data_IF_920204115894
#
_entry.id   IF_920204115894
#
_cell.length_a   1.000
_cell.length_b   1.000
_cell.length_c   1.000
_cell.angle_alpha   90.00
_cell.angle_beta   90.00
_cell.angle_gamma   90.00
#
_symmetry.space_group_name_H-M   'P 1'
#
loop_
_entity.id
_entity.type
_entity.pdbx_description
1 polymer ?
#
# COMPACT_ATOMS: atom_id res chain seq x y z
N UNK A 1 15.11 -1.47 9.10
CA UNK A 1 13.55 -1.47 8.96
C UNK A 1 13.24 -0.83 9.84
N UNK A 2 14.14 -1.37 11.35
CA UNK A 2 13.55 -1.16 12.94
C UNK A 2 13.05 0.18 13.38
N UNK A 3 13.55 1.23 12.33
CA UNK A 3 13.63 2.33 12.55
C UNK A 3 12.03 3.01 12.16
N UNK A 4 12.16 2.14 10.87
CA UNK A 4 10.72 3.25 10.06
C UNK A 4 9.01 2.33 11.05
N UNK A 5 9.57 1.26 11.23
CA UNK A 5 8.82 0.47 12.49
C UNK A 5 8.24 0.95 13.28
N UNK A 6 9.12 1.20 14.46
CA UNK A 6 8.92 2.35 15.56
C UNK A 6 8.45 3.57 14.98
N UNK A 7 8.89 4.07 14.26
CA UNK A 7 8.41 5.28 13.74
C UNK A 7 6.49 5.68 13.58
N UNK A 8 6.72 4.60 12.63
CA UNK A 8 5.02 4.17 12.51
C UNK A 8 3.71 3.58 13.54
N UNK A 9 4.24 3.06 14.45
CA UNK A 9 3.74 2.30 15.52
C UNK A 9 3.58 0.63 15.40
N UNK A 10 4.28 0.40 14.27
CA UNK A 10 4.67 -1.19 14.14
C UNK A 10 5.27 -1.96 15.48
N UNK A 11 5.23 -3.35 15.52
CA UNK A 11 5.70 -3.85 16.35
C UNK A 11 6.82 -4.62 16.24
N UNK A 12 7.41 -4.21 14.79
CA UNK A 12 9.10 -4.76 14.50
C UNK A 12 9.34 -4.61 12.97
N UNK A 13 10.27 -4.85 12.44
CA UNK A 13 10.25 -4.75 10.71
C UNK A 13 11.43 -5.65 10.60
N UNK A 14 10.99 -6.37 9.34
CA UNK A 14 11.49 -7.18 8.40
C UNK A 14 12.81 -6.47 7.29
N UNK A 15 14.05 -6.78 7.19
CA UNK A 15 13.74 -5.70 6.11
C UNK A 15 15.33 -6.32 5.31
N UNK A 16 16.32 -5.60 4.51
CA UNK A 16 18.00 -6.23 4.07
C UNK A 16 18.78 -6.08 5.27
N UNK A 17 19.80 -6.81 5.85
CA UNK A 17 20.63 -6.18 6.73
C UNK A 17 21.67 -5.72 6.25
N UNK A 18 22.26 -4.53 6.27
CA UNK A 18 23.39 -4.46 5.79
C UNK A 18 24.80 -4.73 6.53
N UNK A 19 26.15 -5.01 6.35
CA UNK A 19 27.02 -5.26 7.10
C UNK A 19 27.46 -4.31 8.04
N UNK A 20 27.89 -4.31 9.22
CA UNK A 20 28.35 -3.30 10.37
C UNK A 20 29.56 -3.90 11.19
N UNK A 21 30.53 -2.89 10.94
CA UNK A 21 32.06 -3.20 11.59
C UNK A 21 32.22 -2.31 12.58
N UNK A 22 31.99 -2.42 13.60
CA UNK A 22 32.71 -1.22 14.61
C UNK A 22 31.66 -0.04 14.50
N UNK A 23 30.65 -0.39 14.41
CA UNK A 23 29.65 0.97 13.72
C UNK A 23 29.72 1.88 12.22
N UNK A 24 30.23 0.83 11.39
CA UNK A 24 30.47 1.49 9.84
C UNK A 24 30.24 0.78 8.86
N UNK A 25 29.24 0.77 8.00
CA UNK A 25 29.17 0.60 7.28
C UNK A 25 29.93 -0.17 6.25
N UNK A 26 30.19 -1.40 6.14
CA UNK A 26 31.16 -2.06 5.23
C UNK A 26 30.88 -2.32 3.53
N UNK A 27 29.57 -1.99 3.08
CA UNK A 27 28.60 -1.98 1.60
C UNK A 27 28.32 -3.26 1.18
N UNK A 28 28.75 -4.25 2.16
CA UNK A 28 28.24 -4.98 1.96
C UNK A 28 26.93 -5.91 2.79
N UNK A 29 26.20 -7.09 2.52
CA UNK A 29 24.92 -7.10 3.04
C UNK A 29 25.31 -8.90 4.18
N UNK A 30 24.58 -8.94 4.99
CA UNK A 30 24.92 -9.59 6.11
C UNK A 30 24.05 -10.76 5.50
N UNK A 31 22.76 -10.40 5.05
CA UNK A 31 22.32 -12.01 4.47
C UNK A 31 21.66 -11.57 2.60
N UNK A 32 21.20 -12.43 2.27
CA UNK A 32 20.69 -12.53 0.84
C UNK A 32 19.32 -10.55 0.78
N UNK A 33 19.33 -10.25 0.01
CA UNK A 33 18.53 -9.17 -0.27
C UNK A 33 16.95 -9.67 0.15
N UNK A 34 16.20 -8.55 0.37
CA UNK A 34 14.91 -9.33 1.06
C UNK A 34 14.55 -8.82 -0.11
N UNK A 35 14.04 -9.65 -1.17
CA UNK A 35 13.12 -9.21 -2.16
C UNK A 35 12.83 -10.37 -2.69
N UNK A 36 11.40 -10.87 -3.95
CA UNK A 36 11.28 -11.87 -4.47
C UNK A 36 10.56 -13.02 -3.31
N UNK A 37 10.64 -13.89 -3.87
CA UNK A 37 10.82 -15.07 -2.74
C UNK A 37 11.75 -15.08 -1.28
N UNK A 38 12.30 -14.30 -1.30
CA UNK A 38 13.05 -13.97 0.46
C UNK A 38 12.28 -13.63 1.00
N UNK A 39 11.27 -12.79 0.79
CA UNK A 39 10.27 -12.32 1.38
C UNK A 39 8.91 -13.06 2.09
N UNK A 40 8.37 -14.01 1.23
CA UNK A 40 7.37 -15.07 1.69
C UNK A 40 8.44 -15.68 2.55
N UNK A 41 9.63 -16.31 2.31
CA UNK A 41 10.32 -17.05 3.58
C UNK A 41 10.38 -16.75 4.76
N UNK A 42 11.14 -15.13 4.68
CA UNK A 42 11.09 -14.35 6.29
C UNK A 42 9.76 -14.36 6.75
N UNK A 43 8.79 -13.92 6.23
CA UNK A 43 7.47 -14.11 6.50
C UNK A 43 6.92 -15.61 7.24
N UNK A 44 7.32 -16.19 6.59
CA UNK A 44 6.70 -18.06 7.08
C UNK A 44 7.75 -18.18 8.35
N UNK A 45 8.73 -17.62 8.31
CA UNK A 45 10.08 -17.93 9.71
C UNK A 45 9.76 -17.13 10.54
N UNK A 46 9.23 -15.79 10.57
CA UNK A 46 8.59 -15.14 11.40
C UNK A 46 7.56 -15.49 11.92
N UNK A 47 6.23 -15.90 11.38
CA UNK A 47 5.26 -16.56 11.33
C UNK A 47 5.37 -18.10 12.61
N UNK A 48 6.33 -18.53 12.31
CA UNK A 48 6.93 -19.94 13.36
C UNK A 48 7.37 -19.39 14.67
N UNK A 49 8.68 -18.69 14.62
CA UNK A 49 8.94 -18.15 15.64
C UNK A 49 8.10 -16.92 16.45
N UNK A 50 7.05 -16.22 16.31
CA UNK A 50 5.86 -15.85 17.04
C UNK A 50 4.64 -16.23 16.87
N UNK A 51 4.21 -17.67 16.49
CA UNK A 51 3.44 -18.14 16.44
C UNK A 51 1.99 -17.68 16.06
N UNK A 52 2.13 -17.44 14.69
CA UNK A 52 1.41 -16.70 13.81
C UNK A 52 0.52 -17.38 12.95
N UNK A 53 -0.51 -16.92 12.84
CA UNK A 53 -2.03 -17.51 12.20
C UNK A 53 -1.58 -16.55 10.83
N UNK A 54 -0.94 -17.33 9.74
CA UNK A 54 -1.01 -16.47 8.18
C UNK A 54 -2.19 -16.68 7.44
N UNK A 55 -2.92 -17.69 8.04
CA UNK A 55 -4.28 -17.81 7.33
C UNK A 55 -5.34 -16.76 7.93
N UNK A 56 -5.67 -16.17 8.97
CA UNK A 56 -6.09 -14.76 8.73
C UNK A 56 -5.01 -13.49 8.99
N UNK A 57 -3.71 -13.25 8.53
CA UNK A 57 -2.92 -12.20 8.42
C UNK A 57 -3.05 -11.76 7.38
N UNK A 58 -3.24 -10.45 7.06
CA UNK A 58 -2.98 -9.48 5.82
C UNK A 58 -1.82 -9.34 5.30
N UNK A 59 -1.74 -9.25 4.13
CA UNK A 59 -0.23 -8.60 3.70
C UNK A 59 -0.61 -7.41 2.46
N UNK A 60 -0.10 -6.20 2.27
CA UNK A 60 -0.41 -5.50 1.10
C UNK A 60 1.05 -5.16 0.32
N UNK A 61 0.49 -5.10 -1.05
CA UNK A 61 2.07 -4.79 -1.28
C UNK A 61 1.43 -3.71 -2.67
N UNK A 62 2.36 -3.04 -3.89
CA UNK A 62 2.15 -2.39 -5.12
C UNK A 62 3.19 -2.83 -5.88
N UNK A 63 3.73 -4.36 -5.67
CA UNK A 63 4.97 -4.30 -6.36
C UNK A 63 4.68 -6.59 -7.03
N UNK A 64 4.59 -6.69 -8.30
CA UNK A 64 4.72 -8.10 -8.33
C UNK A 64 6.05 -8.86 -7.52
N UNK A 65 7.08 -8.61 -7.44
CA UNK A 65 8.30 -8.90 -6.37
C UNK A 65 7.43 -9.32 -5.32
N UNK A 66 6.18 -9.05 -4.46
CA UNK A 66 5.33 -9.50 -3.71
C UNK A 66 4.99 -10.29 -3.81
N UNK A 67 4.66 -11.14 -4.68
CA UNK A 67 3.84 -12.40 -5.07
C UNK A 67 3.66 -13.18 -4.30
N UNK A 68 5.26 -13.50 -3.96
CA UNK A 68 5.33 -14.87 -2.66
C UNK A 68 5.11 -14.56 -1.28
N UNK A 69 4.91 -13.17 -0.89
CA UNK A 69 4.50 -12.55 0.10
C UNK A 69 3.36 -12.46 0.52
N UNK A 70 2.16 -12.15 -0.77
CA UNK A 70 1.03 -12.30 -1.05
C UNK A 70 0.36 -13.86 -1.17
N UNK A 71 0.87 -14.92 -1.63
CA UNK A 71 0.85 -15.91 -1.33
C UNK A 71 1.04 -16.51 -0.37
N UNK A 72 1.77 -15.88 1.02
CA UNK A 72 1.91 -16.87 1.70
C UNK A 72 0.77 -16.29 3.19
N UNK A 73 0.13 -15.70 2.62
CA UNK A 73 -1.44 -15.25 4.00
C UNK A 73 -2.75 -15.64 2.90
N UNK A 74 -3.29 -15.34 4.12
CA UNK A 74 -4.84 -15.82 3.69
C UNK A 74 -5.98 -14.18 3.36
N UNK A 75 -5.31 -13.56 3.28
CA UNK A 75 -5.46 -11.69 3.35
C UNK A 75 -4.96 -10.98 2.29
N UNK A 76 -4.53 -11.19 1.22
CA UNK A 76 -3.77 -10.50 0.49
C UNK A 76 -4.24 -9.75 -0.34
N UNK A 77 -3.75 -8.22 -0.41
CA UNK A 77 -4.26 -6.95 -1.10
C UNK A 77 -3.37 -6.32 -1.99
N UNK A 78 -3.34 -6.21 -3.30
CA UNK A 78 -3.10 -5.53 -3.76
C UNK A 78 -3.35 -3.68 -4.26
N UNK A 79 -2.24 -3.24 -3.87
CA UNK A 79 -2.25 -1.69 -3.71
C UNK A 79 -1.79 -0.91 -4.28
N UNK A 80 -2.52 -0.10 -5.53
CA UNK A 80 -1.97 0.66 -6.60
C UNK A 80 -0.91 -0.67 -7.41
N UNK A 81 -1.52 -1.63 -7.65
CA UNK A 81 -0.57 -2.62 -8.34
C UNK A 81 -0.08 -1.89 -9.73
N UNK A 82 1.60 -2.77 -9.73
CA UNK A 82 2.20 -2.76 -11.41
C UNK A 82 1.63 -3.48 -11.83
N UNK A 83 1.88 -3.63 -13.44
CA UNK A 83 0.60 -4.25 -14.52
C UNK A 83 1.00 -6.13 -13.72
N UNK A 84 1.75 -6.50 -13.91
CA UNK A 84 2.08 -7.89 -13.11
C UNK A 84 1.73 -8.12 -12.22
N UNK A 85 1.07 -7.40 -11.39
CA UNK A 85 0.48 -7.76 -9.85
C UNK A 85 -1.10 -7.43 -10.10
N UNK A 86 -1.27 -6.93 -11.04
CA UNK A 86 -2.63 -6.43 -11.24
C UNK A 86 -3.33 -7.93 -11.83
N UNK A 87 -2.63 -7.88 -13.04
CA UNK A 87 -2.84 -8.99 -14.10
C UNK A 87 -3.06 -10.43 -12.38
N UNK A 88 -1.81 -10.58 -12.00
CA UNK A 88 -2.31 -12.06 -10.78
C UNK A 88 -3.21 -11.84 -9.92
N UNK A 89 -3.36 -10.34 -9.08
CA UNK A 89 -4.56 -10.01 -8.54
C UNK A 89 -6.05 -10.39 -8.65
N UNK A 90 -6.17 -10.18 -10.53
CA UNK A 90 -7.35 -10.54 -11.14
C UNK A 90 -7.63 -11.84 -10.74
N UNK A 91 -6.70 -12.81 -11.69
CA UNK A 91 -6.48 -14.31 -12.03
C UNK A 91 -7.00 -14.87 -10.55
N UNK A 92 -6.52 -14.31 -9.54
CA UNK A 92 -6.26 -15.27 -7.96
C UNK A 92 -7.74 -14.59 -7.18
N UNK A 93 -8.46 -13.35 -7.78
CA UNK A 93 -9.29 -12.74 -7.63
C UNK A 93 -8.49 -11.80 -5.65
N UNK A 94 -7.36 -11.64 -5.48
CA UNK A 94 -7.20 -10.74 -4.79
C UNK A 94 -7.44 -9.15 -4.68
N UNK A 95 -8.46 -8.76 -3.89
CA UNK A 95 -9.01 -7.05 -3.63
C UNK A 95 -7.41 -5.89 -4.22
N UNK A 96 -7.91 -5.23 -5.25
CA UNK A 96 -7.32 -4.32 -5.25
C UNK A 96 -7.62 -2.98 -5.46
N UNK A 97 -6.95 -2.19 -4.51
CA UNK A 97 -7.07 -0.70 -4.20
C UNK A 97 -6.09 0.39 -5.05
N UNK A 98 -6.89 0.50 -6.74
CA UNK A 98 -5.87 1.77 -6.92
C UNK A 98 -6.43 3.02 -6.41
N UNK A 99 -5.75 3.86 -5.67
CA UNK A 99 -6.23 5.09 -4.87
C UNK A 99 -5.32 6.35 -6.78
N UNK A 100 -4.51 5.93 -7.13
CA UNK A 100 -4.12 6.86 -7.78
C UNK A 100 -4.83 7.10 -9.49
N UNK A 101 -5.64 5.86 -10.06
CA UNK A 101 -7.29 6.61 -10.80
C UNK A 101 -7.94 7.03 -10.10
N UNK A 102 -8.26 7.39 -8.73
CA UNK A 102 -9.34 8.05 -7.67
C UNK A 102 -8.59 9.52 -8.00
N UNK A 103 -7.39 9.63 -7.60
CA UNK A 103 -6.75 11.07 -7.78
C UNK A 103 -6.32 11.62 -8.74
N UNK A 104 -6.23 10.89 -9.99
CA UNK A 104 -6.58 11.49 -11.13
C UNK A 104 -7.97 11.90 -12.27
N UNK A 105 -8.67 11.51 -11.40
CA UNK A 105 -10.29 11.17 -12.04
C UNK A 105 -10.51 12.17 -11.00
N UNK A 106 -10.84 12.68 -10.01
CA UNK A 106 -10.74 14.26 -8.79
C UNK A 106 -10.04 15.07 -9.73
N UNK A 107 -8.90 15.21 -9.97
CA UNK A 107 -8.19 16.37 -10.65
C UNK A 107 -8.84 16.70 -11.33
N UNK A 108 -8.54 15.94 -12.62
CA UNK A 108 -9.52 16.40 -14.33
C UNK A 108 -10.99 16.64 -13.84
N UNK A 109 -11.93 16.09 -13.21
CA UNK A 109 -13.33 16.69 -12.95
C UNK A 109 -13.87 17.45 -12.24
N UNK A 110 -13.16 17.23 -11.36
CA UNK A 110 -13.61 18.54 -9.93
C UNK A 110 -13.56 20.01 -10.85
N UNK A 111 -12.66 20.46 -11.24
CA UNK A 111 -12.69 21.60 -11.69
C UNK A 111 -13.94 21.73 -12.87
N UNK A 112 -14.66 21.20 -13.56
CA UNK A 112 -15.56 21.13 -14.23
C UNK A 112 -17.16 21.19 -14.04
N UNK A 113 -16.93 19.93 -12.44
CA UNK A 113 -17.95 20.19 -11.78
C UNK A 113 -18.29 21.25 -10.50
N UNK A 114 -17.62 21.96 -10.20
CA UNK A 114 -17.05 22.96 -9.24
C UNK A 114 -17.78 24.46 -10.20
N UNK A 115 -17.59 24.30 -11.57
CA UNK A 115 -17.83 25.33 -11.74
C UNK A 115 -18.93 25.16 -12.21
N UNK A 116 -20.01 23.93 -12.98
CA UNK A 116 -21.10 23.85 -13.06
C UNK A 116 -22.23 24.07 -11.92
N UNK A 117 -21.55 24.15 -10.46
CA UNK A 117 -22.36 24.25 -9.49
C UNK A 117 -22.56 25.92 -9.14
N UNK A 118 -20.99 26.58 -9.71
CA UNK A 118 -20.97 28.20 -9.73
C UNK A 118 -21.70 28.65 -10.33
N UNK A 119 -22.24 28.08 -11.42
CA UNK A 119 -23.33 28.30 -12.76
C UNK A 119 -24.90 28.06 -12.05
N UNK A 120 -24.94 27.21 -11.71
CA UNK A 120 -25.88 26.79 -10.81
C UNK A 120 -26.39 27.80 -9.82
N UNK A 121 -25.32 28.00 -8.74
CA UNK A 121 -26.01 29.11 -7.90
C UNK A 121 -25.94 30.40 -8.15
N UNK A 122 -25.31 30.78 -9.14
CA UNK A 122 -25.45 32.05 -9.79
C UNK A 122 -26.81 32.22 -10.46
N UNK A 123 -27.40 31.04 -11.25
CA UNK A 123 -28.59 31.53 -11.93
C UNK A 123 -30.18 31.08 -11.08
N UNK A 124 -29.74 30.72 -9.44
CA UNK A 124 -30.48 30.23 -8.76
C UNK A 124 -31.49 31.72 -8.36
N UNK A 125 -32.81 31.52 -7.90
CA UNK A 125 -33.52 33.22 -7.80
C UNK A 125 -33.01 33.13 -6.13
N UNK A 126 -32.42 33.97 -5.92
CA UNK A 126 -32.16 34.84 -4.73
C UNK A 126 -33.54 34.88 -4.39
N UNK A 127 -33.79 34.81 -3.22
CA UNK A 127 -35.07 35.02 -2.72
C UNK A 127 -34.80 36.17 -1.68
N UNK A 128 -35.32 37.12 -2.36
CA UNK A 128 -35.65 38.84 -1.81
C UNK A 128 -36.26 39.05 -0.38
N UNK A 129 -35.42 39.19 0.97
CA UNK A 129 -36.42 38.61 2.00
C UNK A 129 -37.16 40.31 2.02
N UNK A 130 -38.39 40.07 2.66
CA UNK A 130 -39.55 40.97 2.78
C UNK A 130 -38.47 41.54 4.24
N UNK A 131 -38.67 42.73 3.70
CA UNK A 131 -38.33 43.59 4.95
C UNK A 131 -39.51 44.35 4.93
N UNK A 132 -40.03 43.80 6.39
CA UNK A 132 -41.37 44.67 7.09
C UNK A 132 -40.68 45.75 7.37
#
# INVERSE_FOLDING_TARGET
AEFIAHRLGFTGGLGTRAEIIDGVYTGKLSTPVLHGKEKGVAVRKLAIERNFDLSISYAYSDSHHDIPLLEAVGNPRAINPDTLLQLRAIRDHWPIHDYRRARRMKAFFGPIAARGLAVIAFLAPRKRGQRT
#
